data_IF_684172452959
#
_entry.id   IF_684172452959
#
_cell.length_a   1.000
_cell.length_b   1.000
_cell.length_c   1.000
_cell.angle_alpha   90.00
_cell.angle_beta   90.00
_cell.angle_gamma   90.00
#
_symmetry.space_group_name_H-M   'P 1'
#
loop_
_entity.id
_entity.type
_entity.pdbx_description
1 polymer ?
#
# COMPACT_ATOMS: atom_id res chain seq x y z
N UNK A 1 8.92 14.17 -84.79
CA UNK A 1 8.03 14.36 -84.44
C UNK A 1 7.62 13.15 -83.58
N UNK A 2 8.84 11.70 -83.43
CA UNK A 2 8.72 10.50 -81.94
C UNK A 2 9.53 11.07 -81.18
N UNK A 3 10.71 12.00 -81.46
CA UNK A 3 11.47 12.42 -79.99
C UNK A 3 10.82 13.35 -78.96
N UNK A 4 9.95 13.99 -79.45
CA UNK A 4 9.26 15.34 -79.14
C UNK A 4 8.07 14.61 -78.06
N UNK A 5 7.40 13.61 -78.23
CA UNK A 5 7.04 13.20 -77.50
C UNK A 5 7.15 11.83 -76.39
N UNK A 6 8.50 11.78 -76.59
CA UNK A 6 9.02 10.89 -75.83
C UNK A 6 10.17 11.72 -74.41
N UNK A 7 10.22 12.71 -75.21
CA UNK A 7 11.04 14.01 -74.26
C UNK A 7 9.82 14.66 -73.03
N UNK A 8 8.71 14.53 -73.62
CA UNK A 8 7.69 15.16 -72.79
C UNK A 8 6.72 14.26 -72.16
N UNK A 9 6.88 12.99 -72.22
CA UNK A 9 6.70 11.93 -71.50
C UNK A 9 8.02 11.71 -70.39
N UNK A 10 8.82 12.06 -70.79
CA UNK A 10 9.68 12.25 -69.56
C UNK A 10 10.22 13.16 -68.71
N UNK A 11 9.41 14.60 -68.98
CA UNK A 11 9.01 15.39 -68.31
C UNK A 11 7.83 15.39 -67.42
N UNK A 12 7.53 14.93 -67.69
CA UNK A 12 5.84 14.68 -66.89
C UNK A 12 6.45 13.37 -66.18
N UNK A 13 6.88 12.41 -66.34
CA UNK A 13 6.98 11.48 -65.28
C UNK A 13 8.03 11.59 -64.15
N UNK A 14 8.78 12.80 -64.90
CA UNK A 14 9.63 13.70 -63.62
C UNK A 14 8.88 14.61 -62.68
N UNK A 15 8.39 14.82 -62.86
CA UNK A 15 7.58 16.21 -62.58
C UNK A 15 6.38 15.59 -61.39
N UNK A 16 6.21 14.15 -61.79
CA UNK A 16 5.10 13.45 -61.23
C UNK A 16 6.04 12.61 -59.89
N UNK A 17 6.98 12.24 -60.43
CA UNK A 17 7.68 11.88 -59.51
C UNK A 17 8.28 12.65 -58.47
N UNK A 18 8.58 13.82 -58.63
CA UNK A 18 8.77 15.07 -57.60
C UNK A 18 7.73 15.30 -56.99
N UNK A 19 6.31 15.78 -57.65
CA UNK A 19 5.54 15.55 -57.03
C UNK A 19 5.42 14.41 -55.80
N UNK A 20 5.25 13.35 -56.14
CA UNK A 20 4.97 12.07 -55.35
C UNK A 20 6.12 12.05 -53.88
N UNK A 21 7.40 12.82 -54.48
CA UNK A 21 8.67 12.70 -53.10
C UNK A 21 8.13 13.99 -52.21
N UNK A 22 7.67 15.33 -52.95
CA UNK A 22 7.49 16.35 -52.02
C UNK A 22 5.93 15.83 -51.16
N UNK A 23 4.92 15.08 -51.27
CA UNK A 23 3.92 14.69 -50.84
C UNK A 23 4.33 13.61 -49.69
N UNK A 24 5.53 12.60 -50.70
CA UNK A 24 5.85 11.67 -49.16
C UNK A 24 6.76 11.99 -48.24
N UNK A 25 6.93 13.76 -48.09
CA UNK A 25 7.87 14.17 -47.10
C UNK A 25 7.43 14.90 -46.47
N UNK A 26 6.19 15.22 -45.87
CA UNK A 26 4.93 15.94 -45.16
C UNK A 26 3.56 15.15 -44.47
N UNK A 27 3.66 13.70 -44.68
CA UNK A 27 2.40 13.32 -43.67
C UNK A 27 2.64 13.45 -42.28
N UNK A 28 3.60 13.63 -41.24
CA UNK A 28 4.57 13.72 -40.55
C UNK A 28 4.37 15.17 -39.69
N UNK A 29 4.42 16.12 -40.30
CA UNK A 29 4.74 17.71 -40.14
C UNK A 29 3.63 18.40 -39.35
N UNK A 30 1.98 17.96 -39.59
CA UNK A 30 0.96 18.80 -39.20
C UNK A 30 1.10 17.92 -37.93
N UNK A 31 1.37 16.42 -37.31
CA UNK A 31 1.27 15.94 -36.29
C UNK A 31 2.15 16.61 -35.47
N UNK A 32 3.65 16.86 -35.82
CA UNK A 32 4.66 17.47 -35.35
C UNK A 32 4.27 19.07 -34.97
N UNK A 33 4.10 19.84 -35.68
CA UNK A 33 3.40 21.12 -35.53
C UNK A 33 2.68 20.90 -34.50
N UNK A 34 1.42 20.09 -34.41
CA UNK A 34 0.25 20.39 -33.71
C UNK A 34 0.93 19.69 -32.22
N UNK A 35 1.49 18.75 -32.13
CA UNK A 35 2.49 18.64 -31.01
C UNK A 35 3.02 19.26 -30.60
N UNK A 36 4.26 20.30 -31.31
CA UNK A 36 4.63 21.20 -30.85
C UNK A 36 4.06 22.44 -29.97
N UNK A 37 2.59 23.10 -30.88
CA UNK A 37 2.06 23.88 -30.31
C UNK A 37 1.00 23.20 -28.53
N UNK A 38 1.00 22.03 -28.89
CA UNK A 38 0.00 21.34 -27.40
C UNK A 38 1.26 21.41 -25.93
N UNK A 39 2.39 21.60 -26.78
CA UNK A 39 3.60 21.29 -25.92
C UNK A 39 3.82 22.93 -25.54
N UNK A 40 4.03 23.77 -26.18
CA UNK A 40 4.09 25.09 -26.31
C UNK A 40 2.94 25.53 -25.28
N UNK A 41 1.72 25.05 -25.47
CA UNK A 41 -0.01 25.53 -24.34
C UNK A 41 0.41 25.41 -22.99
N UNK A 42 0.88 23.63 -23.60
CA UNK A 42 1.29 22.95 -21.73
C UNK A 42 2.00 23.90 -21.11
N UNK A 43 3.40 24.28 -21.70
CA UNK A 43 4.21 24.80 -20.75
C UNK A 43 3.91 26.51 -20.48
N UNK A 44 3.34 27.90 -21.70
CA UNK A 44 2.69 28.83 -21.05
C UNK A 44 1.66 29.31 -20.34
N UNK A 45 0.47 27.92 -19.90
CA UNK A 45 -0.78 28.55 -19.87
C UNK A 45 -0.47 28.21 -18.41
N UNK A 46 -1.11 29.46 -17.56
CA UNK A 46 -1.04 30.04 -16.23
C UNK A 46 -1.83 28.46 -15.78
N UNK A 47 -2.27 28.03 -15.73
CA UNK A 47 -3.73 27.11 -15.08
C UNK A 47 -2.92 25.15 -14.59
N UNK A 48 -2.04 25.41 -14.13
CA UNK A 48 -1.45 24.11 -13.86
C UNK A 48 -1.96 23.92 -12.30
N UNK A 49 -2.66 22.77 -11.58
CA UNK A 49 -3.13 22.91 -10.61
C UNK A 49 -2.05 22.95 -9.56
N UNK A 50 -2.21 23.24 -8.40
CA UNK A 50 -1.48 23.04 -7.45
C UNK A 50 -1.16 21.97 -5.93
N UNK A 51 -3.27 21.52 -6.52
CA UNK A 51 -3.67 20.53 -5.88
C UNK A 51 -4.65 19.14 -6.67
N UNK A 52 -4.31 18.32 -6.43
CA UNK A 52 -5.30 17.61 -6.95
C UNK A 52 -6.55 17.05 -6.05
N UNK A 53 -7.75 17.53 -6.58
CA UNK A 53 -8.47 16.90 -5.86
C UNK A 53 -9.00 15.75 -5.86
N UNK A 54 -9.37 15.36 -6.78
CA UNK A 54 -8.95 13.38 -7.07
C UNK A 54 -8.23 12.85 -6.40
N UNK A 55 -6.67 12.88 -6.70
CA UNK A 55 -6.11 12.27 -5.64
C UNK A 55 -5.88 12.80 -4.08
N UNK A 56 -6.60 13.85 -3.33
CA UNK A 56 -5.94 15.22 -2.45
C UNK A 56 -4.62 14.70 -2.05
N UNK A 57 -4.27 15.18 -3.13
CA UNK A 57 -2.47 15.66 -2.29
C UNK A 57 -2.08 16.67 -3.18
N UNK A 58 -1.58 17.55 -2.72
CA UNK A 58 -0.32 19.04 -3.00
C UNK A 58 0.53 17.99 -4.38
N UNK A 59 0.02 18.74 -5.90
CA UNK A 59 1.39 18.21 -6.47
C UNK A 59 2.71 18.69 -6.75
N UNK A 60 3.36 18.38 -7.62
CA UNK A 60 4.67 18.57 -7.83
C UNK A 60 5.17 20.02 -7.90
N UNK A 61 6.20 20.72 -7.22
CA UNK A 61 6.49 22.36 -7.80
C UNK A 61 7.42 21.80 -8.60
N UNK A 62 7.83 22.95 -9.42
CA UNK A 62 8.68 23.31 -10.30
C UNK A 62 9.85 22.72 -9.44
N UNK A 63 10.90 22.28 -9.83
CA UNK A 63 12.20 22.02 -8.84
C UNK A 63 13.30 22.82 -8.54
N UNK A 64 13.92 23.30 -7.58
CA UNK A 64 14.81 24.12 -8.17
C UNK A 64 15.98 23.95 -8.47
N UNK A 65 16.93 24.73 -9.21
CA UNK A 65 18.34 24.78 -9.95
C UNK A 65 19.02 24.47 -9.55
N UNK A 66 19.72 23.38 -9.26
CA UNK A 66 20.97 22.82 -8.77
C UNK A 66 21.87 21.91 -9.75
N UNK A 67 23.37 22.32 -10.14
CA UNK A 67 24.05 22.30 -10.77
C UNK A 67 24.68 20.56 -10.71
N UNK A 68 24.63 20.14 -9.33
CA UNK A 68 24.73 18.98 -8.84
C UNK A 68 23.79 17.75 -9.44
N UNK A 69 22.29 18.42 -9.86
CA UNK A 69 20.76 17.90 -10.01
C UNK A 69 20.96 17.58 -11.47
N UNK A 70 21.28 18.87 -12.20
CA UNK A 70 22.16 18.46 -13.18
C UNK A 70 23.10 17.87 -13.85
N UNK A 71 23.96 17.37 -13.13
CA UNK A 71 24.94 16.66 -13.77
C UNK A 71 24.38 15.71 -13.41
N UNK A 72 23.96 14.80 -12.14
CA UNK A 72 23.12 13.58 -12.27
C UNK A 72 21.84 13.26 -12.54
N UNK A 73 21.00 14.21 -13.31
CA UNK A 73 20.19 13.70 -14.07
C UNK A 73 19.54 14.06 -13.66
N UNK A 74 18.85 14.07 -12.31
CA UNK A 74 17.44 14.21 -11.63
C UNK A 74 16.97 15.47 -11.71
N UNK A 75 17.49 16.52 -11.65
CA UNK A 75 16.83 17.43 -12.75
C UNK A 75 15.41 18.01 -13.60
N UNK A 76 16.38 16.99 -14.89
CA UNK A 76 15.21 16.52 -15.89
C UNK A 76 14.30 15.73 -15.25
N UNK A 77 14.47 14.94 -14.31
CA UNK A 77 13.64 13.64 -13.75
C UNK A 77 12.60 14.33 -13.16
N UNK A 78 13.16 14.86 -12.12
CA UNK A 78 12.18 15.89 -11.24
C UNK A 78 11.19 16.80 -12.46
N UNK A 79 11.52 17.51 -13.42
CA UNK A 79 11.07 18.38 -14.31
C UNK A 79 9.98 17.82 -15.05
N UNK A 80 10.67 16.26 -15.13
CA UNK A 80 9.60 15.76 -16.05
C UNK A 80 7.92 14.91 -15.32
N UNK A 81 8.54 14.95 -13.75
CA UNK A 81 7.40 14.64 -12.83
C UNK A 81 6.46 15.69 -12.63
N UNK A 82 7.13 16.70 -12.29
CA UNK A 82 6.53 18.23 -12.52
C UNK A 82 5.61 18.68 -13.47
N UNK A 83 6.22 18.21 -14.92
CA UNK A 83 5.25 18.60 -15.68
C UNK A 83 4.08 17.47 -16.00
N UNK A 84 3.86 16.11 -15.94
CA UNK A 84 3.20 15.30 -15.32
C UNK A 84 2.20 15.30 -15.02
N UNK A 85 2.59 15.67 -13.45
CA UNK A 85 1.99 15.55 -12.38
C UNK A 85 0.36 17.12 -12.61
N UNK A 86 1.45 18.13 -12.77
CA UNK A 86 0.68 19.54 -13.01
C UNK A 86 0.38 19.99 -14.25
N UNK A 87 0.22 18.63 -15.38
CA UNK A 87 -0.20 18.85 -16.32
C UNK A 87 -2.14 19.56 -16.61
N UNK A 88 -2.45 20.85 -17.18
CA UNK A 88 -3.06 21.54 -17.48
C UNK A 88 -4.36 20.57 -17.65
N UNK A 89 -5.20 20.19 -16.66
CA UNK A 89 -6.74 18.80 -17.00
C UNK A 89 -6.64 17.63 -16.94
N UNK A 90 -5.15 17.26 -16.34
CA UNK A 90 -4.66 15.87 -16.09
C UNK A 90 -5.88 15.01 -15.30
N UNK A 91 -6.60 15.21 -14.47
CA UNK A 91 -7.64 14.51 -14.43
C UNK A 91 -8.86 14.49 -15.20
N UNK A 92 -9.27 15.02 -15.82
CA UNK A 92 -9.98 15.26 -17.06
C UNK A 92 -9.46 14.27 -18.12
N UNK A 93 -7.90 14.56 -18.65
CA UNK A 93 -7.59 13.74 -19.67
C UNK A 93 -7.59 12.13 -19.46
N UNK A 94 -7.36 12.08 -18.10
CA UNK A 94 -7.01 10.57 -17.33
C UNK A 94 -8.25 9.67 -17.22
N UNK A 95 -9.29 10.77 -17.39
CA UNK A 95 -11.02 9.71 -17.39
C UNK A 95 -11.49 9.94 -18.77
N UNK A 96 -10.70 10.97 -19.63
CA UNK A 96 -11.25 10.60 -20.97
C UNK A 96 -10.52 10.01 -21.87
N UNK A 97 -9.09 9.31 -21.28
CA UNK A 97 -8.38 7.68 -21.44
C UNK A 97 -9.51 6.93 -21.23
N UNK A 98 -9.25 6.89 -20.20
CA UNK A 98 -10.22 5.34 -19.14
C UNK A 98 -11.78 5.27 -20.06
N UNK A 99 -12.45 6.46 -19.80
CA UNK A 99 -13.14 6.33 -21.15
C UNK A 99 -12.95 5.73 -22.32
N UNK A 100 -12.59 6.40 -23.33
CA UNK A 100 -11.62 5.61 -24.68
C UNK A 100 -11.31 4.15 -24.12
N UNK A 101 -10.55 4.06 -23.60
CA UNK A 101 -10.29 2.30 -23.12
C UNK A 101 -11.29 1.55 -23.08
N UNK A 102 -12.21 1.76 -22.40
CA UNK A 102 -13.62 1.15 -22.14
C UNK A 102 -14.22 0.78 -22.92
N UNK A 103 -14.16 1.87 -24.42
CA UNK A 103 -14.88 2.11 -25.47
C UNK A 103 -13.76 0.89 -26.68
N UNK A 104 -12.86 0.40 -26.57
CA UNK A 104 -12.19 -0.15 -27.11
C UNK A 104 -12.26 -1.91 -26.98
N UNK A 105 -12.88 -1.87 -25.41
CA UNK A 105 -13.28 -3.08 -25.33
C UNK A 105 -11.39 -3.80 -24.75
N UNK A 106 -10.77 -3.46 -25.10
CA UNK A 106 -9.06 -3.90 -24.81
C UNK A 106 -8.82 -3.57 -23.38
N UNK A 107 -8.99 -4.43 -22.47
CA UNK A 107 -8.44 -4.69 -21.25
C UNK A 107 -7.18 -4.49 -20.65
N UNK A 108 -6.29 -3.95 -21.52
CA UNK A 108 -4.82 -3.35 -21.06
C UNK A 108 -4.69 -2.00 -20.22
N UNK A 109 -5.95 -1.60 -19.55
CA UNK A 109 -5.68 -0.78 -18.51
C UNK A 109 -4.12 -0.78 -17.72
N UNK A 110 -2.90 -0.33 -17.27
CA UNK A 110 -2.09 -0.40 -16.76
C UNK A 110 -2.78 -0.10 -15.29
N UNK A 111 -3.52 -1.15 -14.90
CA UNK A 111 -3.86 -0.90 -13.74
C UNK A 111 -2.96 -0.91 -12.37
N UNK A 112 -3.02 -0.57 -11.58
CA UNK A 112 -1.83 -0.60 -10.28
C UNK A 112 -2.72 -1.45 -9.45
N UNK A 113 -2.38 -2.50 -9.74
CA UNK A 113 -2.79 -4.04 -9.48
C UNK A 113 -3.37 -4.58 -10.86
N UNK A 114 -1.77 -5.75 -11.25
CA UNK A 114 -3.01 -6.71 -12.62
C UNK A 114 -3.74 -7.50 -12.40
N UNK A 115 -5.23 -7.11 -12.93
CA UNK A 115 -6.18 -7.77 -12.42
C UNK A 115 -5.86 -9.48 -13.22
N UNK A 116 -4.59 -10.14 -13.07
CA UNK A 116 -4.39 -11.61 -13.30
C UNK A 116 -4.16 -11.68 -11.77
N UNK A 117 -4.63 -13.40 -11.74
CA UNK A 117 -4.19 -13.86 -10.25
C UNK A 117 -2.71 -13.93 -9.86
N UNK A 118 -2.14 -13.26 -10.80
CA UNK A 118 -0.32 -13.80 -11.02
C UNK A 118 -0.17 -14.65 -10.80
N UNK A 119 1.44 -15.02 -10.65
CA UNK A 119 2.18 -16.68 -10.36
C UNK A 119 1.15 -17.09 -9.59
N UNK A 120 1.71 -18.79 -10.03
CA UNK A 120 0.95 -19.89 -9.47
C UNK A 120 1.65 -20.10 -7.87
N UNK A 121 1.04 -19.56 -6.85
CA UNK A 121 1.26 -19.93 -5.56
C UNK A 121 2.27 -21.09 -5.22
N UNK A 122 3.39 -21.02 -4.45
CA UNK A 122 4.04 -22.42 -4.64
C UNK A 122 3.26 -23.00 -3.30
N UNK A 123 2.61 -23.96 -3.11
CA UNK A 123 2.75 -24.88 -1.89
C UNK A 123 3.50 -25.34 -1.50
N UNK A 124 3.65 -24.55 0.50
CA UNK A 124 5.06 -24.78 1.05
C UNK A 124 4.81 -26.24 1.42
N UNK A 125 6.27 -26.90 1.10
CA UNK A 125 6.55 -28.45 1.30
C UNK A 125 7.03 -28.12 3.11
N UNK A 126 5.80 -28.99 3.25
CA UNK A 126 5.57 -29.15 5.07
C UNK A 126 6.81 -29.98 5.48
N UNK A 127 8.23 -29.98 6.16
CA UNK A 127 9.13 -30.60 6.62
C UNK A 127 8.23 -31.96 7.09
N UNK A 128 8.21 -33.17 6.40
CA UNK A 128 7.91 -34.39 7.24
C UNK A 128 8.90 -34.29 8.29
N UNK A 129 8.01 -34.35 9.99
CA UNK A 129 8.67 -34.82 10.82
C UNK A 129 9.66 -35.77 10.99
N UNK A 130 11.20 -35.66 11.40
CA UNK A 130 12.13 -36.38 11.15
C UNK A 130 11.89 -36.92 12.10
N UNK A 131 11.61 -38.65 12.20
CA UNK A 131 11.63 -39.56 13.43
C UNK A 131 12.55 -39.73 13.76
N UNK A 132 13.20 -39.27 14.69
CA UNK A 132 14.49 -40.09 15.45
C UNK A 132 13.98 -41.10 16.36
N UNK A 133 13.69 -41.72 16.45
CA UNK A 133 13.19 -42.65 17.95
C UNK A 133 14.03 -44.25 17.59
N UNK A 134 14.64 -43.96 18.98
CA UNK A 134 15.36 -44.82 19.20
C UNK A 134 14.54 -45.58 20.74
N UNK A 135 14.09 -46.76 21.12
CA UNK A 135 13.79 -47.47 21.78
C UNK A 135 13.94 -47.10 23.54
N UNK A 136 13.40 -46.96 24.06
CA UNK A 136 13.39 -47.16 25.72
C UNK A 136 12.23 -47.91 26.23
N UNK A 137 11.80 -48.73 26.52
CA UNK A 137 11.23 -49.57 26.94
C UNK A 137 9.93 -48.91 27.83
N UNK A 138 8.93 -49.62 28.03
CA UNK A 138 7.29 -49.41 28.11
C UNK A 138 7.10 -48.86 29.66
N UNK A 139 6.18 -48.21 30.18
CA UNK A 139 5.85 -48.08 31.62
C UNK A 139 4.16 -47.59 30.80
N UNK A 140 3.20 -47.71 31.48
CA UNK A 140 1.87 -47.94 31.33
C UNK A 140 1.29 -47.15 30.51
N UNK A 141 0.48 -47.34 29.92
CA UNK A 141 -0.51 -46.72 28.89
C UNK A 141 -1.36 -45.54 29.83
N UNK A 142 -1.12 -44.00 29.11
CA UNK A 142 -2.23 -43.07 29.41
C UNK A 142 -3.25 -42.70 28.77
N UNK A 143 -4.67 -43.01 29.11
CA UNK A 143 -6.14 -42.88 28.66
C UNK A 143 -5.46 -41.90 27.48
N UNK A 144 -6.29 -42.25 25.98
CA UNK A 144 -6.05 -41.14 24.98
C UNK A 144 -7.01 -40.09 25.46
N UNK A 145 -6.30 -39.01 25.35
CA UNK A 145 -7.09 -37.41 25.65
C UNK A 145 -8.32 -37.76 24.48
N UNK A 146 -9.17 -37.00 25.17
CA UNK A 146 -10.53 -36.92 24.18
C UNK A 146 -10.43 -36.79 22.74
N UNK A 147 -10.68 -37.19 21.75
CA UNK A 147 -10.69 -36.41 20.21
C UNK A 147 -10.98 -35.07 20.23
N UNK A 148 -10.42 -34.33 19.49
CA UNK A 148 -10.68 -33.04 19.71
C UNK A 148 -12.25 -32.91 19.34
N UNK A 149 -13.29 -32.21 20.03
CA UNK A 149 -14.51 -32.05 19.08
C UNK A 149 -14.32 -31.49 18.07
N UNK A 150 -14.64 -31.32 16.81
CA UNK A 150 -14.72 -30.54 15.73
C UNK A 150 -15.14 -29.39 15.67
N UNK A 151 -14.03 -28.24 15.88
CA UNK A 151 -14.26 -27.26 16.34
C UNK A 151 -15.61 -26.69 15.30
N UNK A 152 -16.55 -25.92 15.31
CA UNK A 152 -17.65 -25.71 14.48
C UNK A 152 -17.13 -24.93 13.41
N UNK A 153 -17.27 -25.66 12.17
CA UNK A 153 -16.42 -23.92 11.07
C UNK A 153 -16.87 -22.72 11.54
N UNK A 154 -16.27 -21.61 11.85
CA UNK A 154 -17.15 -20.34 11.88
C UNK A 154 -18.56 -20.22 10.64
N UNK A 155 -19.58 -19.71 10.90
CA UNK A 155 -20.59 -19.41 10.02
C UNK A 155 -19.57 -18.29 9.17
N UNK A 156 -19.97 -18.19 7.85
CA UNK A 156 -19.46 -17.12 6.99
C UNK A 156 -20.15 -15.66 7.29
N UNK A 157 -19.57 -14.98 7.92
CA UNK A 157 -19.87 -13.54 8.31
C UNK A 157 -20.01 -12.78 7.46
N UNK A 158 -18.75 -12.48 6.58
CA UNK A 158 -18.73 -11.62 5.60
C UNK A 158 -19.77 -10.97 4.77
N UNK A 159 -19.76 -10.74 3.27
CA UNK A 159 -20.57 -10.20 2.55
C UNK A 159 -21.24 -11.49 2.09
N UNK A 160 -22.81 -11.50 1.43
CA UNK A 160 -23.21 -12.06 0.55
C UNK A 160 -23.04 -12.42 -0.65
N UNK A 161 -21.97 -13.39 -1.14
CA UNK A 161 -21.56 -13.74 -2.42
C UNK A 161 -22.44 -13.60 -3.61
N UNK A 162 -23.92 -14.03 -3.34
CA UNK A 162 -24.79 -13.91 -4.36
C UNK A 162 -25.46 -12.34 -4.47
N UNK A 163 -24.92 -11.25 -3.80
CA UNK A 163 -25.04 -9.81 -4.38
C UNK A 163 -24.44 -9.30 -6.15
N UNK A 164 -25.24 -8.72 -6.38
CA UNK A 164 -24.97 -8.03 -7.90
C UNK A 164 -23.20 -8.12 -8.04
N UNK A 165 -22.41 -8.69 -8.28
CA UNK A 165 -20.88 -8.27 -8.94
C UNK A 165 -20.87 -7.42 -9.73
N UNK A 166 -19.89 -6.12 -9.57
CA UNK A 166 -19.49 -5.22 -10.67
C UNK A 166 -18.02 -4.54 -10.52
N UNK A 167 -17.17 -5.72 -11.47
CA UNK A 167 -16.08 -5.48 -11.87
C UNK A 167 -16.02 -3.85 -12.61
N UNK A 168 -14.86 -3.08 -12.04
CA UNK A 168 -14.25 -1.75 -12.14
C UNK A 168 -13.27 -1.38 -12.25
N UNK A 169 -12.70 -2.10 -13.31
CA UNK A 169 -10.90 -1.99 -13.56
C UNK A 169 -10.04 -2.92 -12.13
N UNK A 170 -9.97 -2.03 -11.20
CA UNK A 170 -9.40 -2.93 -9.66
C UNK A 170 -9.91 -3.03 -8.61
N UNK A 171 -11.50 -2.39 -9.03
CA UNK A 171 -12.16 -2.57 -8.17
C UNK A 171 -12.95 -3.67 -7.96
N UNK A 172 -13.36 -4.23 -6.99
CA UNK A 172 -14.84 -5.16 -7.33
C UNK A 172 -15.85 -4.01 -6.36
N UNK A 173 -16.78 -3.92 -6.77
CA UNK A 173 -17.76 -4.11 -5.57
C UNK A 173 -19.35 -4.78 -5.97
N UNK A 174 -19.63 -5.73 -4.51
CA UNK A 174 -20.36 -6.44 -4.61
C UNK A 174 -21.45 -5.51 -3.18
N UNK A 175 -22.71 -5.71 -3.54
CA UNK A 175 -23.71 -4.75 -2.48
C UNK A 175 -23.42 -3.68 -2.78
N UNK A 176 -23.25 -3.21 -1.56
CA UNK A 176 -22.60 -1.56 -1.21
C UNK A 176 -21.54 -1.56 -0.43
N UNK A 177 -20.44 -2.51 -0.80
CA UNK A 177 -19.00 -2.54 -0.80
C UNK A 177 -18.14 -2.55 -1.39
N UNK A 178 -17.16 -1.78 -1.26
CA UNK A 178 -15.96 -1.85 -2.75
C UNK A 178 -14.95 -2.75 -2.01
N UNK A 179 -13.89 -3.16 -2.90
CA UNK A 179 -12.96 -3.86 -2.33
C UNK A 179 -11.74 -4.21 -3.63
N UNK A 180 -10.40 -4.11 -2.77
CA UNK A 180 -9.62 -3.86 -4.11
C UNK A 180 -8.72 -5.28 -3.21
N UNK A 181 -7.76 -5.55 -4.99
CA UNK A 181 -7.10 -6.70 -4.53
C UNK A 181 -5.90 -6.75 -5.22
N UNK A 182 -5.01 -7.71 -4.82
CA UNK A 182 -3.35 -7.62 -5.39
C UNK A 182 -3.04 -9.37 -5.92
N UNK A 183 -2.39 -9.31 -6.94
CA UNK A 183 -1.98 -10.61 -7.29
C UNK A 183 -0.57 -10.84 -7.02
N UNK A 184 -0.51 -12.10 -6.72
CA UNK A 184 0.92 -12.36 -6.11
C UNK A 184 2.13 -12.47 -7.35
N UNK A 185 2.79 -12.52 -7.27
CA UNK A 185 4.59 -12.28 -7.72
C UNK A 185 5.01 -12.97 -6.52
N UNK A 186 5.95 -13.93 -7.48
CA UNK A 186 6.87 -14.63 -6.24
C UNK A 186 7.95 -13.92 -5.89
N UNK A 187 8.60 -13.43 -7.28
CA UNK A 187 9.94 -12.50 -7.33
C UNK A 187 9.73 -11.48 -5.98
N UNK A 188 8.56 -10.59 -5.80
CA UNK A 188 8.34 -9.66 -5.19
C UNK A 188 8.35 -10.01 -3.78
N UNK A 189 7.36 -11.17 -3.65
CA UNK A 189 7.07 -12.09 -1.73
C UNK A 189 8.72 -12.58 -1.62
N UNK A 190 9.95 -12.82 -2.44
CA UNK A 190 10.27 -13.25 -2.13
C UNK A 190 11.54 -12.41 -1.90
N UNK A 191 11.27 -11.03 -2.86
CA UNK A 191 12.11 -9.79 -2.13
C UNK A 191 11.52 -8.86 -1.03
N UNK A 192 10.44 -9.26 -0.52
CA UNK A 192 10.09 -8.66 0.80
C UNK A 192 10.27 -9.40 2.09
N UNK A 193 10.05 -10.94 1.65
CA UNK A 193 10.73 -11.81 2.80
C UNK A 193 12.44 -11.37 2.71
N UNK A 194 13.80 -11.27 1.95
CA UNK A 194 14.64 -11.16 1.82
C UNK A 194 14.99 -9.87 2.33
N UNK A 195 14.23 -8.56 2.33
CA UNK A 195 14.30 -7.15 3.07
C UNK A 195 14.02 -7.57 4.59
N UNK A 196 13.09 -7.65 4.80
CA UNK A 196 12.72 -8.24 6.25
C UNK A 196 13.56 -9.17 7.02
N UNK A 197 13.91 -10.12 6.75
CA UNK A 197 15.05 -11.01 6.88
C UNK A 197 16.34 -10.49 7.71
N UNK A 198 16.35 -9.56 6.29
CA UNK A 198 17.78 -9.07 6.61
C UNK A 198 17.74 -7.62 7.73
N UNK A 199 16.76 -7.29 7.61
CA UNK A 199 16.45 -5.91 8.63
C UNK A 199 16.56 -6.88 10.19
N UNK A 200 15.75 -7.94 10.28
CA UNK A 200 16.09 -8.62 11.21
C UNK A 200 17.49 -9.58 12.19
N UNK A 201 18.08 -9.93 10.82
CA UNK A 201 20.05 -10.17 10.67
C UNK A 201 20.75 -8.72 11.01
N UNK A 202 20.22 -7.81 10.74
CA UNK A 202 21.22 -6.47 11.02
C UNK A 202 20.82 -6.26 12.17
N UNK A 203 19.59 -6.81 12.92
CA UNK A 203 19.44 -5.92 14.42
C UNK A 203 19.76 -6.90 15.19
N UNK A 204 20.41 -8.36 14.86
CA UNK A 204 20.45 -9.33 15.55
C UNK A 204 20.98 -8.90 17.10
N UNK A 205 20.14 -9.29 18.06
CA UNK A 205 20.67 -9.12 19.64
C UNK A 205 20.71 -7.54 20.25
N UNK A 206 20.28 -6.54 19.23
CA UNK A 206 19.67 -5.45 19.76
C UNK A 206 18.47 -5.20 20.04
N UNK A 207 17.43 -5.83 18.95
CA UNK A 207 16.08 -5.36 18.95
C UNK A 207 15.42 -6.86 18.41
N UNK A 208 14.23 -6.93 18.72
CA UNK A 208 13.26 -8.00 17.83
C UNK A 208 12.66 -7.67 16.31
N UNK A 209 12.35 -8.22 15.56
CA UNK A 209 11.42 -7.78 14.56
C UNK A 209 10.24 -8.58 14.06
N UNK A 210 9.48 -7.80 14.05
CA UNK A 210 8.28 -8.58 13.87
C UNK A 210 7.66 -7.90 12.34
N UNK A 211 6.97 -8.48 11.87
CA UNK A 211 5.88 -8.44 10.92
C UNK A 211 5.14 -9.05 10.89
N UNK A 212 3.98 -7.60 10.52
CA UNK A 212 2.27 -7.86 10.61
C UNK A 212 2.02 -7.07 9.04
N UNK A 213 1.65 -8.00 8.19
CA UNK A 213 1.71 -8.79 7.13
C UNK A 213 0.18 -8.29 7.08
N UNK A 214 -0.63 -6.58 6.10
CA UNK A 214 -1.91 -6.37 6.29
C UNK A 214 -2.53 -6.81 5.11
N UNK A 215 -3.28 -7.99 4.76
CA UNK A 215 -4.44 -8.31 4.15
C UNK A 215 -5.46 -7.58 3.44
N UNK A 216 -5.87 -7.17 2.30
CA UNK A 216 -6.62 -6.73 1.97
C UNK A 216 -8.28 -7.02 2.22
N UNK A 217 -9.52 -6.17 2.17
CA UNK A 217 -10.87 -6.65 3.00
C UNK A 217 -11.31 -8.07 2.11
N UNK A 218 -11.01 -8.28 0.35
CA UNK A 218 -11.24 -8.96 0.04
C UNK A 218 -11.06 -10.10 0.24
N UNK A 219 -9.90 -10.80 1.17
CA UNK A 219 -9.40 -11.80 1.44
C UNK A 219 -10.25 -12.30 2.72
N UNK A 220 -10.61 -11.05 3.87
CA UNK A 220 -11.27 -11.45 4.93
C UNK A 220 -12.91 -11.45 4.98
N UNK A 221 -13.70 -10.44 3.88
CA UNK A 221 -14.69 -10.16 3.46
C UNK A 221 -15.49 -11.22 2.45
N UNK A 222 -14.43 -12.05 1.86
CA UNK A 222 -15.64 -12.42 1.07
C UNK A 222 -14.86 -13.88 0.71
N UNK A 223 -15.91 -15.01 0.58
CA UNK A 223 -15.00 -16.49 1.01
C UNK A 223 -14.63 -16.62 -0.23
N UNK A 224 -13.49 -17.58 0.50
CA UNK A 224 -12.75 -18.33 -1.22
C UNK A 224 -12.84 -18.97 -2.22
N UNK A 225 -14.08 -19.73 -2.02
CA UNK A 225 -14.11 -20.16 -3.39
C UNK A 225 -14.94 -19.37 -4.02
N UNK A 226 -15.45 -17.83 -4.02
CA UNK A 226 -16.05 -16.77 -4.42
C UNK A 226 -14.94 -16.01 -4.98
N UNK A 227 -13.59 -15.62 -4.38
CA UNK A 227 -12.80 -15.00 -5.03
C UNK A 227 -12.04 -15.90 -5.94
N UNK A 228 -11.53 -17.43 -6.04
CA UNK A 228 -11.27 -17.89 -6.99
C UNK A 228 -12.08 -18.07 -7.94
N UNK A 229 -13.10 -18.17 -7.87
CA UNK A 229 -14.32 -18.40 -8.80
C UNK A 229 -14.47 -16.89 -9.64
N UNK A 230 -13.63 -15.52 -9.27
CA UNK A 230 -13.65 -14.36 -9.97
C UNK A 230 -12.42 -14.38 -10.35
N UNK A 231 -11.15 -15.07 -10.12
CA UNK A 231 -9.72 -15.18 -10.37
C UNK A 231 -8.85 -14.01 -9.52
N UNK A 232 -9.45 -13.74 -8.43
CA UNK A 232 -8.35 -12.80 -7.25
C UNK A 232 -7.95 -14.29 -6.59
N UNK A 233 -6.39 -13.70 -6.24
CA UNK A 233 -5.08 -14.37 -5.73
C UNK A 233 -6.08 -14.27 -4.10
N UNK A 234 -5.46 -15.86 -3.33
CA UNK A 234 -5.89 -15.60 -1.77
C UNK A 234 -5.15 -15.39 -1.06
N UNK A 235 -4.82 -14.14 -0.31
CA UNK A 235 -3.97 -13.65 0.19
C UNK A 235 -3.58 -14.46 1.06
N UNK A 236 -4.65 -15.08 1.66
CA UNK A 236 -3.67 -16.07 3.06
C UNK A 236 -2.99 -17.15 2.63
N UNK A 237 -2.94 -17.65 1.53
CA UNK A 237 -1.70 -18.23 0.66
C UNK A 237 -0.69 -17.32 0.31
N UNK A 238 -0.96 -16.00 0.21
CA UNK A 238 0.33 -15.21 -0.20
C UNK A 238 0.90 -15.18 0.93
N UNK A 239 0.18 -14.74 2.19
CA UNK A 239 0.55 -14.74 3.50
C UNK A 239 1.87 -16.11 4.43
N UNK A 240 0.72 -17.34 4.06
CA UNK A 240 1.97 -18.52 4.52
C UNK A 240 2.98 -18.35 3.31
N UNK A 241 2.91 -18.26 2.36
CA UNK A 241 4.32 -18.14 1.44
C UNK A 241 5.19 -17.64 1.75
N UNK A 242 4.68 -15.93 1.90
CA UNK A 242 6.10 -15.12 2.52
C UNK A 242 6.31 -15.72 3.75
N UNK A 243 5.74 -15.89 4.58
CA UNK A 243 6.03 -16.89 6.10
C UNK A 243 6.58 -17.62 6.31
N UNK A 244 6.87 -18.34 4.68
CA UNK A 244 7.87 -19.64 4.92
C UNK A 244 9.12 -19.22 4.24
N UNK A 245 9.30 -17.81 3.53
CA UNK A 245 10.41 -17.82 3.09
C UNK A 245 11.25 -16.30 4.16
N UNK A 246 10.42 -16.11 4.81
CA UNK A 246 11.34 -15.28 6.68
C UNK A 246 12.10 -15.91 6.92
N UNK A 247 13.19 -15.50 7.48
CA UNK A 247 14.02 -15.86 8.14
C UNK A 247 13.44 -16.59 9.68
N UNK A 248 14.35 -17.35 10.46
CA UNK A 248 13.83 -17.54 11.55
C UNK A 248 13.94 -16.96 12.90
N UNK A 249 14.85 -15.71 12.75
CA UNK A 249 14.47 -14.22 13.85
C UNK A 249 13.42 -13.08 13.15
N UNK A 250 12.81 -13.14 12.19
CA UNK A 250 11.71 -12.80 12.32
C UNK A 250 10.34 -12.97 12.80
N UNK A 251 9.63 -12.40 13.87
CA UNK A 251 8.09 -12.91 14.38
C UNK A 251 6.77 -12.71 13.36
N UNK A 252 6.53 -13.44 12.25
CA UNK A 252 5.45 -13.17 11.84
C UNK A 252 4.04 -13.25 12.69
N UNK A 253 3.42 -12.31 12.05
CA UNK A 253 2.10 -12.13 12.96
C UNK A 253 0.73 -13.03 12.58
N UNK A 254 0.00 -14.01 12.66
CA UNK A 254 -0.67 -14.21 11.66
C UNK A 254 -2.01 -13.40 12.00
N UNK A 255 -1.88 -12.13 11.22
CA UNK A 255 -3.35 -11.41 10.52
C UNK A 255 -3.86 -12.26 10.11
N UNK A 256 -4.33 -12.98 9.57
CA UNK A 256 -5.41 -13.86 8.73
C UNK A 256 -6.54 -14.66 9.65
N UNK A 257 -5.68 -15.32 10.41
CA UNK A 257 -6.32 -16.26 11.66
C UNK A 257 -6.42 -15.64 13.06
N UNK A 258 -5.88 -13.95 13.23
CA UNK A 258 -6.65 -13.02 14.14
C UNK A 258 -7.86 -12.00 13.89
N UNK A 259 -8.34 -12.07 12.40
CA UNK A 259 -9.06 -11.20 11.73
C UNK A 259 -9.98 -11.96 11.46
N UNK A 260 -9.83 -13.17 10.39
CA UNK A 260 -11.31 -14.25 10.45
C UNK A 260 -12.13 -14.10 10.99
N UNK A 261 -12.13 -14.56 12.20
CA UNK A 261 -13.43 -15.09 13.16
C UNK A 261 -14.10 -13.51 13.63
N UNK A 262 -13.48 -12.42 13.02
CA UNK A 262 -14.08 -11.14 13.00
C UNK A 262 -15.10 -10.57 12.07
N UNK A 263 -14.90 -11.35 10.78
CA UNK A 263 -15.31 -10.54 9.66
C UNK A 263 -16.93 -10.33 9.64
N UNK A 264 -17.66 -11.06 10.56
CA UNK A 264 -18.90 -10.02 10.68
C UNK A 264 -19.05 -8.46 11.15
N UNK A 265 -17.77 -8.53 11.66
CA UNK A 265 -17.42 -7.06 12.19
C UNK A 265 -17.38 -6.13 11.39
N UNK A 266 -17.33 -4.87 11.73
CA UNK A 266 -16.96 -3.56 11.08
C UNK A 266 -15.05 -3.37 11.18
N UNK A 267 -14.88 -4.63 10.39
CA UNK A 267 -13.29 -4.55 10.32
C UNK A 267 -12.26 -4.00 9.14
N UNK A 268 -13.17 -3.74 8.02
CA UNK A 268 -12.72 -3.38 6.93
C UNK A 268 -13.69 -2.07 6.54
N UNK A 269 -13.06 -0.83 5.68
CA UNK A 269 -14.17 -0.24 5.40
C UNK A 269 -14.82 -0.22 4.11
N UNK A 270 -16.16 -0.03 3.48
CA UNK A 270 -16.66 -0.52 2.17
C UNK A 270 -15.99 0.26 1.18
N UNK A 271 -15.80 1.72 1.76
CA UNK A 271 -15.42 3.02 0.43
C UNK A 271 -14.30 2.60 0.03
N UNK A 272 -13.37 2.13 1.22
CA UNK A 272 -11.91 2.86 1.00
C UNK A 272 -10.71 1.01 1.44
N UNK A 273 -9.58 0.96 0.62
CA UNK A 273 -8.58 -0.33 1.15
C UNK A 273 -8.17 -0.28 2.16
N UNK A 274 -8.44 0.65 3.38
CA UNK A 274 -7.41 -0.02 5.16
C UNK A 274 -8.57 -0.74 5.57
N UNK A 275 -8.05 -1.30 6.39
CA UNK A 275 -8.90 -1.93 7.67
C UNK A 275 -9.09 -0.69 8.72
N UNK A 276 -10.21 -1.19 9.17
CA UNK A 276 -10.43 -0.06 10.20
C UNK A 276 -9.93 -0.11 11.53
N UNK A 277 -9.91 0.84 12.11
CA UNK A 277 -9.03 1.02 13.71
C UNK A 277 -9.36 -0.37 14.45
N UNK A 278 -10.52 -1.20 14.28
CA UNK A 278 -11.04 -2.19 15.13
C UNK A 278 -10.31 -3.52 14.56
N UNK A 279 -10.24 -3.51 13.25
CA UNK A 279 -9.30 -4.48 11.99
C UNK A 279 -7.99 -4.41 12.60
N UNK A 280 -7.21 -3.06 12.84
CA UNK A 280 -5.93 -2.93 13.14
C UNK A 280 -5.77 -3.33 14.68
N UNK A 281 -6.95 -3.27 15.69
CA UNK A 281 -7.26 -3.74 17.17
C UNK A 281 -6.53 -5.03 16.87
N UNK A 282 -7.10 -5.73 16.68
CA UNK A 282 -7.19 -7.59 16.44
C UNK A 282 -5.77 -7.64 15.79
N UNK A 283 -5.13 -7.25 14.98
CA UNK A 283 -3.91 -7.40 14.63
C UNK A 283 -2.93 -6.98 15.18
N UNK A 284 -3.38 -6.09 16.55
CA UNK A 284 -2.26 -5.60 17.75
C UNK A 284 -2.33 -7.08 18.20
N UNK A 285 -3.35 -7.06 18.84
CA UNK A 285 -3.87 -8.16 19.84
C UNK A 285 -2.69 -9.09 19.73
N UNK A 286 -2.79 -9.63 18.46
CA UNK A 286 -2.30 -11.21 18.24
C UNK A 286 -0.64 -10.23 18.47
N UNK A 287 0.10 -9.40 18.05
CA UNK A 287 1.16 -9.11 18.07
C UNK A 287 1.66 -9.01 19.31
N UNK A 288 0.67 -8.17 20.38
CA UNK A 288 1.11 -8.25 21.56
C UNK A 288 1.06 -9.26 22.19
N UNK A 289 0.22 -10.47 22.26
CA UNK A 289 0.90 -11.61 23.06
C UNK A 289 1.98 -12.30 22.17
N UNK A 290 2.57 -12.37 20.87
CA UNK A 290 3.68 -12.79 20.41
C UNK A 290 4.74 -11.89 21.19
N UNK A 291 4.50 -10.89 21.30
CA UNK A 291 5.69 -9.16 21.97
C UNK A 291 5.84 -10.03 23.84
N UNK A 292 4.51 -10.58 24.22
CA UNK A 292 4.20 -11.24 25.65
C UNK A 292 3.74 -9.90 26.51
N UNK A 293 3.12 -9.45 25.48
CA UNK A 293 2.58 -7.90 26.71
C UNK A 293 1.07 -8.76 26.16
N UNK A 294 0.07 -7.89 27.44
CA UNK A 294 -1.46 -8.27 27.41
C UNK A 294 -1.97 -7.06 26.55
N UNK A 295 -2.53 -7.29 25.51
CA UNK A 295 -3.61 -6.16 24.86
C UNK A 295 -4.39 -5.73 25.78
N UNK A 296 -4.00 -4.35 25.37
CA UNK A 296 -5.03 -3.58 26.29
C UNK A 296 -6.44 -3.20 25.23
N UNK A 297 -7.67 -3.80 26.07
CA UNK A 297 -9.23 -3.76 26.08
C UNK A 297 -9.37 -2.61 24.95
N UNK A 298 -10.39 -2.74 23.90
CA UNK A 298 -10.40 -1.35 23.25
C UNK A 298 -11.48 -0.25 24.20
N UNK A 299 -12.30 -1.29 24.93
CA UNK A 299 -13.24 -0.63 25.89
C UNK A 299 -12.12 0.63 27.24
N UNK A 300 -11.04 0.42 27.00
CA UNK A 300 -10.34 1.52 27.95
C UNK A 300 -9.74 2.90 27.02
N UNK A 301 -9.75 2.74 26.06
CA UNK A 301 -10.03 3.89 24.96
C UNK A 301 -11.05 4.80 24.76
N UNK A 302 -11.14 6.01 24.68
CA UNK A 302 -12.13 6.51 24.38
C UNK A 302 -12.06 6.71 22.87
N UNK A 303 -13.38 6.47 22.15
CA UNK A 303 -13.87 6.50 21.14
C UNK A 303 -14.40 7.94 20.32
N UNK A 304 -14.11 7.83 19.42
CA UNK A 304 -14.35 9.21 18.45
C UNK A 304 -14.72 8.65 17.25
N UNK A 305 -15.93 9.47 16.69
CA UNK A 305 -16.50 8.89 15.92
C UNK A 305 -16.64 10.27 14.48
N UNK A 306 -16.04 9.48 13.15
CA UNK A 306 -15.85 10.85 12.56
C UNK A 306 -16.74 9.95 11.01
N UNK A 307 -17.94 11.00 10.72
CA UNK A 307 -18.72 10.99 9.04
C UNK A 307 -19.23 11.91 8.68
N UNK A 308 -19.90 11.54 7.39
CA UNK A 308 -19.48 10.28 6.39
C UNK A 308 -17.95 10.45 5.92
N UNK A 309 -18.17 8.96 5.45
CA UNK A 309 -16.56 8.67 4.81
C UNK A 309 -16.50 8.35 4.12
N UNK A 310 -16.20 8.55 2.79
CA UNK A 310 -16.53 8.37 1.44
C UNK A 310 -14.66 8.16 0.76
N UNK A 311 -14.23 7.10 1.04
CA UNK A 311 -12.57 6.78 0.80
C UNK A 311 -12.32 6.21 -0.65
N UNK A 312 -10.98 6.06 -1.14
CA UNK A 312 -10.55 5.66 -1.84
C UNK A 312 -11.21 4.99 -3.42
N UNK A 313 -11.56 3.64 -2.80
CA UNK A 313 -12.27 3.25 -3.11
C UNK A 313 -14.10 3.44 -3.74
N UNK A 314 -14.24 4.36 -3.42
CA UNK A 314 -15.45 5.09 -3.52
C UNK A 314 -15.29 5.96 -5.21
N UNK A 315 -14.18 6.63 -4.97
CA UNK A 315 -13.67 7.62 -5.96
C UNK A 315 -13.08 6.50 -7.47
N UNK A 316 -12.50 5.45 -6.98
CA UNK A 316 -12.15 4.20 -8.03
C UNK A 316 -13.54 3.24 -8.61
N UNK A 317 -14.37 3.70 -7.57
CA UNK A 317 -15.90 3.06 -8.52
C UNK A 317 -16.64 3.68 -8.77
N UNK A 318 -16.31 4.98 -9.43
CA UNK A 318 -16.60 6.13 -10.28
C UNK A 318 -17.67 7.11 -9.40
N UNK A 319 -17.97 6.56 -7.87
CA UNK A 319 -19.06 7.18 -6.83
C UNK A 319 -20.23 6.61 -7.14
N UNK A 320 -20.20 5.12 -7.28
CA UNK A 320 -21.25 4.45 -7.38
C UNK A 320 -22.24 4.89 -6.61
N UNK A 321 -23.58 5.00 -6.76
CA UNK A 321 -24.49 5.50 -5.64
C UNK A 321 -24.86 4.12 -4.81
N UNK A 322 -24.51 2.80 -5.35
CA UNK A 322 -24.93 1.59 -4.16
C UNK A 322 -24.00 1.45 -3.44
N UNK A 323 -22.68 1.83 -3.36
CA UNK A 323 -21.59 2.33 -2.18
C UNK A 323 -22.47 2.92 -0.94
N UNK A 324 -22.31 2.49 0.13
CA UNK A 324 -22.70 3.30 1.75
C UNK A 324 -21.63 3.75 2.45
N UNK A 325 -22.04 4.89 2.38
CA UNK A 325 -21.04 5.86 3.35
C UNK A 325 -20.58 5.23 4.28
N UNK A 326 -19.27 5.25 4.91
CA UNK A 326 -18.46 4.54 5.98
C UNK A 326 -18.22 5.50 7.35
N UNK A 327 -17.76 4.88 8.36
CA UNK A 327 -17.73 6.05 9.75
C UNK A 327 -16.57 5.51 9.99
N UNK A 328 -15.53 6.08 10.30
CA UNK A 328 -14.28 6.05 10.98
C UNK A 328 -14.15 6.13 12.43
N UNK A 329 -14.11 5.39 12.99
CA UNK A 329 -13.65 4.91 14.62
C UNK A 329 -12.01 5.08 14.63
N UNK A 330 -11.89 6.10 15.19
CA UNK A 330 -10.78 6.47 16.20
C UNK A 330 -10.83 5.89 17.52
N UNK A 331 -9.60 5.53 18.17
CA UNK A 331 -9.42 5.23 19.38
C UNK A 331 -8.33 5.94 20.02
N UNK A 332 -8.77 6.59 21.38
CA UNK A 332 -8.00 7.54 21.80
C UNK A 332 -6.81 6.76 23.48
N UNK A 333 -5.42 6.85 23.10
CA UNK A 333 -5.14 5.62 23.86
C UNK A 333 -5.57 6.69 25.08
N UNK A 334 -5.74 6.08 26.04
CA UNK A 334 -5.65 6.11 27.71
C UNK A 334 -4.03 6.49 28.02
N UNK A 335 -3.91 7.47 28.91
CA UNK A 335 -2.91 8.14 29.61
C UNK A 335 -2.37 9.32 29.44
N UNK A 336 -1.22 9.52 29.55
CA UNK A 336 -0.75 11.06 29.51
C UNK A 336 0.24 10.39 27.92
N UNK A 337 -0.27 10.56 26.87
CA UNK A 337 0.14 10.06 25.49
C UNK A 337 0.07 11.30 25.08
N UNK A 338 1.43 11.42 24.10
CA UNK A 338 1.57 12.63 23.58
C UNK A 338 1.73 12.22 22.06
N UNK A 339 1.39 12.82 20.75
CA UNK A 339 1.99 13.16 19.66
C UNK A 339 2.51 14.29 19.13
N UNK A 340 3.64 13.45 18.40
CA UNK A 340 4.85 15.20 17.48
C UNK A 340 4.27 14.73 16.17
N UNK A 341 4.92 15.40 15.05
CA UNK A 341 4.50 15.16 13.77
C UNK A 341 5.88 16.18 13.06
N UNK A 342 6.78 15.05 12.43
CA UNK A 342 8.05 15.88 12.26
C UNK A 342 7.70 15.91 10.65
N UNK A 343 7.49 16.91 9.61
CA UNK A 343 7.48 16.72 8.55
C UNK A 343 9.05 17.17 7.54
N UNK A 344 9.75 16.74 8.12
CA UNK A 344 11.06 17.53 7.86
C UNK A 344 12.23 16.54 7.92
N UNK A 345 13.32 16.38 7.44
CA UNK A 345 14.15 15.36 7.92
C UNK A 345 15.71 15.35 8.83
N UNK A 346 14.96 16.71 9.65
CA UNK A 346 15.44 16.54 11.03
C UNK A 346 14.92 15.65 11.86
N UNK A 347 15.30 14.25 12.46
CA UNK A 347 14.90 13.78 13.25
C UNK A 347 15.86 13.74 14.39
N UNK A 348 16.51 14.68 14.72
CA UNK A 348 17.33 14.82 16.30
C UNK A 348 16.24 14.46 17.23
N UNK A 349 16.96 14.06 18.40
CA UNK A 349 16.09 13.92 19.41
C UNK A 349 15.61 14.88 20.22
N UNK A 350 16.32 16.38 19.56
CA UNK A 350 15.83 17.58 20.41
C UNK A 350 14.64 18.12 19.65
N UNK A 351 14.36 17.57 18.40
CA UNK A 351 13.78 18.69 17.52
C UNK A 351 12.45 17.29 17.11
N UNK A 352 11.49 17.29 17.86
CA UNK A 352 10.72 16.11 17.37
C UNK A 352 9.46 16.46 16.60
N UNK A 353 9.66 17.74 16.44
CA UNK A 353 8.62 18.10 15.13
C UNK A 353 6.92 19.05 16.01
N UNK A 354 6.16 19.36 15.89
CA UNK A 354 4.98 19.73 16.76
C UNK A 354 4.39 18.88 17.09
N UNK A 355 3.67 19.32 18.11
CA UNK A 355 2.03 18.60 18.98
C UNK A 355 1.40 18.75 18.03
N UNK A 356 0.62 17.38 18.06
CA UNK A 356 -0.48 16.95 17.50
C UNK A 356 -1.89 16.58 18.31
N UNK A 357 -2.87 16.89 18.43
CA UNK A 357 -4.17 16.32 18.89
C UNK A 357 -4.02 14.56 18.41
N UNK A 358 -4.15 14.00 18.91
CA UNK A 358 -3.80 12.42 18.86
C UNK A 358 -4.75 11.80 17.77
N UNK A 359 -6.55 12.41 18.15
CA UNK A 359 -7.27 11.72 17.03
C UNK A 359 -7.81 13.49 16.82
N UNK A 360 -7.61 13.60 15.23
CA UNK A 360 -8.13 14.77 15.05
C UNK A 360 -9.13 15.16 14.51
N UNK A 361 -9.77 16.09 14.23
CA UNK A 361 -11.30 16.32 13.87
C UNK A 361 -10.95 16.46 12.45
N UNK A 362 -11.63 16.07 11.74
CA UNK A 362 -11.48 16.57 9.75
C UNK A 362 -12.54 16.57 9.50
N UNK A 363 -12.47 17.93 9.12
CA UNK A 363 -13.59 18.59 8.55
C UNK A 363 -14.10 18.03 6.45
N UNK A 364 -12.92 17.87 6.31
CA UNK A 364 -12.96 17.11 4.78
C UNK A 364 -13.81 15.73 4.76
N UNK A 365 -13.40 15.68 3.27
CA UNK A 365 -14.13 14.15 3.00
C UNK A 365 -13.38 12.73 3.44
N UNK A 366 -11.88 12.93 3.47
CA UNK A 366 -11.02 11.89 4.04
C UNK A 366 -10.66 11.58 5.60
N UNK A 367 -11.78 11.31 6.14
CA UNK A 367 -12.19 11.17 7.57
C UNK A 367 -10.91 10.49 7.84
N UNK A 368 -10.10 9.15 7.24
CA UNK A 368 -9.25 8.27 7.38
C UNK A 368 -7.32 9.42 7.99
N UNK A 369 -7.93 10.53 7.52
CA UNK A 369 -6.28 11.12 8.05
C UNK A 369 -7.12 11.84 9.34
N UNK A 370 -7.69 11.52 10.57
CA UNK A 370 -7.86 11.46 11.53
C UNK A 370 -6.61 11.03 12.34
N UNK A 371 -6.20 9.54 11.90
CA UNK A 371 -4.99 9.20 12.23
C UNK A 371 -3.44 10.00 11.58
N UNK A 372 -2.60 10.31 12.79
CA UNK A 372 -1.80 11.01 12.04
C UNK A 372 -1.64 12.18 11.22
N UNK A 373 -2.94 12.76 10.81
CA UNK A 373 -3.03 13.60 9.99
C UNK A 373 -2.55 13.66 8.35
N UNK A 374 -2.13 12.37 8.22
CA UNK A 374 -1.27 11.86 7.23
C UNK A 374 -0.40 10.98 7.11
N UNK A 375 0.15 10.68 5.99
CA UNK A 375 1.33 9.99 6.21
C UNK A 375 2.86 11.10 6.12
N UNK A 376 3.56 11.13 7.26
CA UNK A 376 4.76 11.81 7.53
C UNK A 376 5.75 10.67 7.60
N UNK A 377 7.12 11.62 7.62
CA UNK A 377 8.47 10.51 7.00
C UNK A 377 8.64 10.63 8.92
N UNK A 378 8.59 10.77 9.84
CA UNK A 378 8.61 10.38 11.27
C UNK A 378 7.48 10.91 12.17
N UNK A 379 6.66 10.16 12.99
CA UNK A 379 5.87 10.53 13.76
C UNK A 379 5.59 10.04 15.23
N UNK A 380 6.08 10.65 16.44
CA UNK A 380 6.82 9.91 17.68
C UNK A 380 5.36 10.15 18.97
N UNK A 381 5.04 8.83 18.88
CA UNK A 381 4.13 8.73 20.48
C UNK A 381 4.95 8.99 21.67
N UNK A 382 5.03 9.64 22.75
CA UNK A 382 5.44 9.92 24.45
C UNK A 382 4.17 9.49 24.92
N UNK A 383 4.44 7.99 25.69
CA UNK A 383 3.64 8.11 27.04
C UNK A 383 4.46 8.20 27.99
N UNK A 384 4.05 9.44 28.97
CA UNK A 384 4.80 9.74 29.87
C UNK A 384 4.34 8.84 31.53
N UNK A 385 3.28 8.14 31.16
CA UNK A 385 3.42 7.03 31.95
C UNK A 385 4.33 5.95 32.01
N UNK A 386 4.81 5.99 31.24
CA UNK A 386 6.13 4.71 31.23
C UNK A 386 7.20 5.30 31.37
N UNK A 387 8.33 5.19 31.78
CA UNK A 387 9.19 5.80 32.16
C UNK A 387 10.81 4.96 32.46
N UNK A 388 10.43 4.18 31.73
CA UNK A 388 11.35 2.91 31.64
C UNK A 388 12.53 3.17 30.57
N UNK A 389 12.22 4.20 29.53
CA UNK A 389 13.01 4.44 28.08
C UNK A 389 12.73 3.45 27.24
N UNK A 390 11.78 2.38 27.09
CA UNK A 390 11.15 1.73 26.48
C UNK A 390 10.81 1.80 24.90
N UNK A 391 10.98 1.59 23.74
CA UNK A 391 11.16 2.13 22.54
C UNK A 391 10.87 1.19 21.53
N UNK A 392 9.77 1.39 20.94
CA UNK A 392 9.56 1.00 19.65
C UNK A 392 9.63 1.90 18.18
N UNK A 393 9.69 0.83 17.26
CA UNK A 393 9.88 1.32 16.02
C UNK A 393 9.15 0.78 15.21
N UNK A 394 7.62 1.50 14.75
CA UNK A 394 6.97 1.02 13.51
C UNK A 394 7.00 1.25 11.71
N UNK A 395 7.83 0.48 11.14
CA UNK A 395 7.82 0.59 9.92
C UNK A 395 6.93 0.63 8.96
N UNK A 396 5.90 1.38 8.51
CA UNK A 396 4.56 1.58 7.59
C UNK A 396 4.69 2.12 6.80
N UNK A 397 3.56 1.51 6.04
CA UNK A 397 2.54 2.42 4.62
C UNK A 397 1.03 2.83 5.75
N UNK A 398 0.10 3.40 4.89
CA UNK A 398 -0.67 3.96 5.26
C UNK A 398 -1.79 3.53 6.28
N UNK A 399 -1.73 2.08 6.12
CA UNK A 399 -2.22 0.58 6.97
C UNK A 399 -1.95 0.46 8.46
N UNK A 400 -0.73 1.19 8.75
CA UNK A 400 -0.14 1.27 9.96
C UNK A 400 -0.85 2.05 11.24
N UNK A 401 -1.26 3.50 10.55
CA UNK A 401 -1.74 4.55 10.75
C UNK A 401 -2.10 4.55 12.32
N UNK A 402 -3.50 3.53 12.42
CA UNK A 402 -4.26 3.09 13.56
C UNK A 402 -3.54 1.92 14.78
N UNK A 403 -2.66 1.64 13.84
CA UNK A 403 -1.62 0.55 14.42
C UNK A 403 -1.34 1.03 15.62
N UNK A 404 -0.29 2.43 14.74
CA UNK A 404 0.83 2.84 16.09
C UNK A 404 -0.06 3.53 17.40
N UNK A 405 -0.92 3.88 17.69
CA UNK A 405 -1.89 4.25 18.69
C UNK A 405 -1.80 2.71 19.73
N UNK A 406 -2.53 1.91 19.25
CA UNK A 406 -2.27 0.81 20.99
C UNK A 406 -0.75 0.51 21.03
N UNK A 407 0.37 0.48 20.64
CA UNK A 407 1.49 0.34 20.80
C UNK A 407 2.17 1.30 21.88
N UNK A 408 1.49 2.38 21.74
CA UNK A 408 1.49 3.32 22.81
C UNK A 408 1.35 2.86 24.40
N UNK A 409 0.43 1.93 24.86
CA UNK A 409 0.18 1.29 26.00
C UNK A 409 1.61 0.03 26.47
N UNK A 410 2.66 0.14 25.72
CA UNK A 410 3.77 -0.83 26.00
C UNK A 410 5.00 -0.41 25.75
N UNK A 411 5.45 1.12 25.58
CA UNK A 411 6.31 1.88 25.32
C UNK A 411 6.20 3.23 25.64
N UNK A 412 7.39 3.84 25.98
CA UNK A 412 7.21 5.26 26.35
C UNK A 412 7.52 6.03 25.06
N UNK A 413 8.29 5.70 24.34
CA UNK A 413 8.06 6.31 22.62
C UNK A 413 7.58 4.46 21.72
N UNK A 414 6.92 5.34 21.01
CA UNK A 414 6.72 4.48 20.00
C UNK A 414 6.67 5.58 18.34
N UNK A 415 8.31 5.16 17.70
CA UNK A 415 8.37 6.04 16.71
C UNK A 415 7.48 5.49 15.22
N UNK A 416 6.69 6.06 15.07
CA UNK A 416 5.98 5.81 13.37
C UNK A 416 7.04 6.63 12.16
N UNK A 417 7.19 5.43 11.33
CA UNK A 417 8.12 5.96 10.44
C UNK A 417 7.33 5.20 9.12
N UNK A 418 6.58 6.60 8.29
CA UNK A 418 6.55 5.99 6.83
C UNK A 418 7.53 5.29 6.11
N UNK A 419 8.37 4.75 5.79
CA UNK A 419 9.45 3.77 4.96
C UNK A 419 9.64 4.90 3.49
N UNK A 420 7.91 4.98 2.72
CA UNK A 420 8.32 5.62 1.56
C UNK A 420 8.52 7.14 1.57
N UNK A 421 8.75 7.82 2.78
CA UNK A 421 8.84 9.50 3.12
C UNK A 421 10.25 9.21 3.84
N UNK A 422 10.30 8.85 4.96
CA UNK A 422 11.73 8.76 5.60
C UNK A 422 13.41 8.26 5.04
N UNK A 423 14.07 9.71 4.67
CA UNK A 423 15.53 9.19 3.84
C UNK A 423 16.73 9.23 5.02
N UNK A 424 16.29 10.13 6.20
CA UNK A 424 17.30 10.95 7.20
C UNK A 424 18.49 9.56 7.60
N UNK A 425 17.85 8.20 8.03
CA UNK A 425 18.94 7.28 8.98
C UNK A 425 18.90 6.10 7.92
N UNK A 426 19.50 5.12 7.96
CA UNK A 426 19.48 3.43 7.80
C UNK A 426 18.67 2.57 8.82
N UNK A 427 17.98 2.02 8.54
CA UNK A 427 17.24 1.37 9.89
C UNK A 427 18.30 1.34 11.17
N UNK A 428 19.56 0.14 11.10
CA UNK A 428 20.34 0.37 11.96
C UNK A 428 20.87 1.76 12.53
N UNK A 429 21.06 2.62 11.94
CA UNK A 429 21.28 3.70 12.22
C UNK A 429 19.97 4.86 13.55
N UNK A 430 19.05 3.60 13.31
CA UNK A 430 17.90 4.35 13.21
C UNK A 430 17.60 3.74 14.67
N UNK A 431 17.67 2.33 15.06
CA UNK A 431 17.25 1.95 15.97
C UNK A 431 19.32 2.13 16.92
N UNK A 432 20.32 1.98 16.42
CA UNK A 432 20.90 2.39 17.54
C UNK A 432 21.07 3.86 18.00
N UNK A 433 20.38 5.28 17.56
CA UNK A 433 20.50 6.53 17.95
C UNK A 433 19.02 6.82 18.65
N UNK A 434 18.28 5.85 18.62
CA UNK A 434 16.60 5.58 19.57
C UNK A 434 16.77 4.99 20.14
N UNK A 435 17.97 3.89 20.55
CA UNK A 435 17.58 2.69 21.48
C UNK A 435 16.34 2.12 21.58
N UNK A 436 15.94 1.50 20.30
CA UNK A 436 15.04 0.56 19.94
C UNK A 436 14.83 -0.76 20.40
N UNK A 437 14.04 -1.26 21.34
CA UNK A 437 13.67 -2.31 21.84
C UNK A 437 13.27 -3.75 20.76
N UNK A 438 11.86 -2.89 19.70
CA UNK A 438 11.10 -3.74 18.55
C UNK A 438 11.12 -2.85 17.45
N UNK A 439 11.35 -3.62 16.60
CA UNK A 439 11.26 -3.04 14.81
C UNK A 439 9.49 -3.44 14.66
N UNK A 440 8.73 -2.67 14.16
CA UNK A 440 7.51 -3.54 13.75
C UNK A 440 7.41 -3.20 12.29
N UNK A 441 7.08 -4.48 11.20
CA UNK A 441 6.42 -4.00 10.03
C UNK A 441 5.51 -3.97 9.65
N UNK A 442 4.85 -2.96 9.40
CA UNK A 442 3.34 -3.07 9.51
C UNK A 442 2.92 -2.39 7.93
N UNK A 443 3.01 -3.66 6.77
CA UNK A 443 2.98 -3.00 5.49
C UNK A 443 1.81 -4.25 5.04
N UNK A 444 0.86 -3.44 3.65
CA UNK A 444 0.16 -3.97 2.68
C UNK A 444 0.26 -4.79 2.21
N UNK A 445 0.01 -6.03 1.94
CA UNK A 445 0.19 -7.10 0.77
C UNK A 445 0.67 -6.53 -0.93
N UNK A 446 -0.30 -5.02 -0.97
CA UNK A 446 0.21 -4.79 -2.50
C UNK A 446 0.99 -3.91 -1.89
N UNK A 447 1.74 -3.43 -0.96
CA UNK A 447 3.08 -3.05 -0.95
C UNK A 447 4.04 -3.89 -1.28
N UNK A 448 4.32 -4.89 -0.73
CA UNK A 448 4.74 -6.51 -0.50
C UNK A 448 4.91 -7.11 -1.85
N UNK A 449 3.62 -6.92 -2.67
CA UNK A 449 3.71 -7.19 -4.04
C UNK A 449 4.53 -6.23 -4.85
N UNK A 450 4.83 -5.35 -4.51
CA UNK A 450 5.04 -3.91 -5.73
C UNK A 450 6.49 -3.32 -5.53
N UNK A 451 7.40 -3.63 -7.08
CA UNK A 451 8.63 -3.43 -7.31
C UNK A 451 8.99 -2.19 -6.40
N UNK A 452 8.28 -0.96 -6.14
CA UNK A 452 8.28 0.15 -5.79
C UNK A 452 8.20 0.39 -4.28
N UNK A 453 7.89 -0.58 -3.63
CA UNK A 453 7.64 -1.01 -2.20
C UNK A 453 8.77 -1.55 -1.62
N UNK A 454 8.84 -2.51 -2.31
CA UNK A 454 10.27 -3.00 -1.79
C UNK A 454 11.63 -2.69 -2.29
N UNK A 455 11.53 -1.82 -3.11
CA UNK A 455 12.89 -0.98 -3.33
C UNK A 455 13.22 0.53 -2.14
N UNK A 456 12.08 0.81 -1.99
CA UNK A 456 12.33 1.82 -0.79
C UNK A 456 12.48 1.23 0.54
N UNK A 457 11.50 -0.09 0.71
CA UNK A 457 12.37 -0.49 2.02
C UNK A 457 13.97 -1.39 2.08
N UNK A 458 14.28 -1.39 0.68
CA UNK A 458 15.60 -2.36 0.75
C UNK A 458 16.16 -1.01 0.63
N UNK A 459 15.95 0.33 0.51
CA UNK A 459 16.63 1.84 0.93
C UNK A 459 17.20 1.53 2.11
N UNK A 460 15.87 1.57 3.32
CA UNK A 460 15.88 1.84 4.60
C UNK A 460 17.05 0.93 5.18
N UNK A 461 16.76 -0.34 5.08
CA UNK A 461 17.43 -1.23 5.36
C UNK A 461 19.04 -1.24 5.02
N UNK A 462 19.75 -0.55 4.45
CA UNK A 462 21.05 -0.61 3.80
C UNK A 462 21.95 -0.03 5.12
#
# INVERSE_FOLDING_TARGET
MHDEHEIMSRRARRAHAEKQKRRARLPGLPFFLALGILTVIAWILPLRPSVSAKEKRTLETFPEFSLSAVTDGSYFSDISLWFSDTFPGRDGWIMAAQRLEALYGDSSVTVYGNASAGDKIPVPSTPAPETSADPAKPTSEPTPPPEPTPTPEPEWGGENPDDELVTLGAVIQIGDSAYTYTAFSQYYSDTYAANVTRAADLLEGKCRVFDVFVLHGTTLMLPREYRESIGVACEEDILAYVNSQMGGNVYCVDTYNSLLPHNSEYIYFRTDHHWTALGAWYAYAEWAKMAGFEPVPLSEYEEIVQEPFYGSLYYQAHQSGKLTADQVYGYVPPGDVHLYINQGSNDSLSHRGYEQTLITQIHGNDKYMCFLTGDFPLCTFINNDITDGSACLLVKNSNGNPFGYYLTQHYQYVYVMDYRKYFSRSLTKFVDYYDVDDVIFCLSSGQAQSAGGNSLLQGLIK
#
